data_IF_441835659416
#
_entry.id   IF_441835659416
#
_cell.length_a   1.000
_cell.length_b   1.000
_cell.length_c   1.000
_cell.angle_alpha   90.00
_cell.angle_beta   90.00
_cell.angle_gamma   90.00
#
_symmetry.space_group_name_H-M   'P 1'
#
loop_
_entity.id
_entity.type
_entity.pdbx_description
1 polymer ?
#
# COMPACT_ATOMS: atom_id res chain seq x y z
N UNK A 1 5.81 40.86 -5.44
CA UNK A 1 4.38 39.95 -6.58
C UNK A 1 4.33 39.01 -5.40
N UNK A 2 2.67 39.19 -4.97
CA UNK A 2 2.06 38.18 -4.29
C UNK A 2 1.68 37.01 -4.63
N UNK A 3 1.86 35.63 -4.97
CA UNK A 3 1.70 34.57 -5.24
C UNK A 3 0.11 34.59 -5.03
N UNK A 4 -0.52 34.52 -5.92
CA UNK A 4 -2.04 34.83 -5.78
C UNK A 4 -2.47 33.10 -5.88
N UNK A 5 -2.02 32.36 -6.10
CA UNK A 5 -2.47 30.86 -6.09
C UNK A 5 -0.71 30.04 -6.02
N UNK A 6 -1.13 28.95 -5.03
CA UNK A 6 -0.28 27.74 -5.02
C UNK A 6 -0.62 26.81 -4.53
N UNK A 7 -0.07 25.39 -5.23
CA UNK A 7 -0.29 23.98 -5.27
C UNK A 7 1.09 23.21 -5.35
N UNK A 8 0.94 22.08 -4.25
CA UNK A 8 1.71 21.06 -4.68
C UNK A 8 0.69 19.90 -5.14
N UNK A 9 2.03 19.22 -5.90
CA UNK A 9 1.25 18.26 -6.45
C UNK A 9 1.50 17.27 -5.20
N UNK A 10 -0.04 16.21 -5.27
CA UNK A 10 -0.12 15.21 -4.97
C UNK A 10 -0.83 14.17 -5.36
N UNK A 11 0.11 12.80 -4.98
CA UNK A 11 -0.28 11.63 -5.49
C UNK A 11 -1.62 10.83 -5.67
N UNK A 12 -2.38 11.02 -6.03
CA UNK A 12 -4.14 10.22 -6.13
C UNK A 12 -4.03 9.03 -6.37
N UNK A 13 -2.79 8.20 -6.81
CA UNK A 13 -3.38 6.88 -7.02
C UNK A 13 -4.18 5.59 -5.76
N UNK A 14 -4.50 4.77 -6.16
CA UNK A 14 -5.69 4.12 -4.72
C UNK A 14 -4.39 3.52 -4.26
N UNK A 15 -3.08 3.41 -3.97
CA UNK A 15 -1.44 3.20 -3.40
C UNK A 15 -1.76 3.81 -2.04
N UNK A 16 -2.15 5.48 -2.15
CA UNK A 16 -1.73 6.09 -1.36
C UNK A 16 -3.30 6.43 0.03
N UNK A 17 -4.10 5.83 -0.51
CA UNK A 17 -5.49 5.47 0.40
C UNK A 17 -4.77 4.87 1.17
N UNK A 18 -3.80 4.06 1.86
CA UNK A 18 -3.29 3.59 2.90
C UNK A 18 -3.37 4.07 3.80
N UNK A 19 -2.27 5.66 3.12
CA UNK A 19 -2.07 6.40 4.70
C UNK A 19 -1.87 7.86 3.91
N UNK A 20 -2.38 8.83 4.10
CA UNK A 20 -2.47 10.07 3.80
C UNK A 20 -0.70 10.76 3.79
N UNK A 21 0.65 10.27 4.38
CA UNK A 21 0.97 10.90 4.26
C UNK A 21 1.95 10.18 2.69
N UNK A 22 1.22 8.96 2.10
CA UNK A 22 1.87 8.41 0.97
C UNK A 22 1.67 9.32 -0.37
N UNK A 23 0.11 10.41 -0.30
CA UNK A 23 0.26 10.92 -1.14
C UNK A 23 1.41 11.92 -1.68
N UNK A 24 2.13 12.63 -0.66
CA UNK A 24 2.94 13.37 -0.28
C UNK A 24 4.72 12.73 -0.34
N UNK A 25 4.53 11.93 -0.73
CA UNK A 25 5.49 11.22 -0.70
C UNK A 25 6.26 10.36 -1.66
N UNK A 26 4.70 9.69 -2.56
CA UNK A 26 4.73 9.29 -4.03
C UNK A 26 4.97 10.49 -4.70
N UNK A 27 4.45 11.78 -4.72
CA UNK A 27 4.89 13.01 -5.47
C UNK A 27 6.62 12.84 -6.39
N UNK A 28 7.46 11.88 -5.46
CA UNK A 28 8.62 12.16 -6.16
C UNK A 28 8.58 10.32 -6.87
N UNK A 29 8.69 10.56 -7.72
CA UNK A 29 8.83 8.84 -8.67
C UNK A 29 9.74 7.92 -8.07
N UNK A 30 10.83 8.38 -7.77
CA UNK A 30 12.08 7.94 -7.11
C UNK A 30 12.29 7.15 -6.18
N UNK A 31 10.99 6.93 -5.08
CA UNK A 31 10.33 6.55 -3.81
C UNK A 31 9.59 5.25 -4.04
N UNK A 32 8.90 5.10 -5.70
CA UNK A 32 8.37 3.86 -5.62
C UNK A 32 9.15 2.44 -5.45
N UNK A 33 10.58 2.77 -5.46
CA UNK A 33 10.91 1.24 -5.14
C UNK A 33 10.55 0.87 -3.86
N UNK A 34 11.22 2.10 -2.73
CA UNK A 34 10.71 2.48 -1.38
C UNK A 34 10.15 1.73 -1.27
N UNK A 35 8.51 2.33 -2.15
CA UNK A 35 6.93 1.50 -1.59
C UNK A 35 6.80 0.22 -2.12
N UNK A 36 7.09 0.00 -3.58
CA UNK A 36 7.10 -1.42 -3.42
C UNK A 36 7.73 -2.74 -3.14
N UNK A 37 9.16 -2.25 -2.47
CA UNK A 37 9.73 -3.14 -1.65
C UNK A 37 8.87 -3.90 -0.38
N UNK A 38 8.00 -2.84 0.02
CA UNK A 38 7.10 -3.35 1.19
C UNK A 38 6.00 -3.73 1.26
N UNK A 39 5.67 -5.01 1.54
CA UNK A 39 4.49 -5.78 1.45
C UNK A 39 3.92 -4.99 2.35
N UNK A 40 1.74 -4.45 2.09
CA UNK A 40 1.55 -3.90 3.17
C UNK A 40 0.44 -5.04 3.25
N UNK A 41 0.77 -5.50 5.16
CA UNK A 41 0.32 -6.75 5.63
C UNK A 41 -0.98 -6.04 6.06
N UNK A 42 -2.46 -6.90 6.43
CA UNK A 42 -3.46 -6.68 7.08
C UNK A 42 -3.79 -7.11 8.31
N UNK A 43 -4.83 -6.37 9.31
CA UNK A 43 -5.18 -7.29 10.53
C UNK A 43 -6.88 -7.05 10.79
N UNK A 44 -7.35 -8.20 11.02
CA UNK A 44 -8.42 -7.98 11.67
C UNK A 44 -8.62 -7.98 12.81
N UNK A 45 -9.68 -7.03 13.61
CA UNK A 45 -10.14 -6.90 15.27
C UNK A 45 -11.44 -6.38 15.52
N UNK A 46 -12.27 -7.21 15.88
CA UNK A 46 -13.72 -6.68 16.12
C UNK A 46 -14.61 -6.29 14.82
N UNK A 47 -14.32 -7.49 13.82
CA UNK A 47 -14.41 -6.63 12.54
C UNK A 47 -14.33 -5.95 11.50
N UNK A 48 -13.42 -5.17 12.08
CA UNK A 48 -12.29 -3.84 11.80
C UNK A 48 -11.60 -4.55 10.83
N UNK A 49 -11.59 -4.19 9.50
CA UNK A 49 -9.89 -4.63 8.77
C UNK A 49 -8.78 -3.42 8.74
N UNK A 50 -8.22 -3.47 8.78
CA UNK A 50 -7.20 -2.39 9.21
C UNK A 50 -5.66 -2.85 7.84
N UNK A 51 -4.96 -1.92 7.46
CA UNK A 51 -3.45 -1.69 6.75
C UNK A 51 -2.37 -1.51 7.88
N UNK A 52 -1.72 -2.85 7.92
CA UNK A 52 -0.74 -2.82 8.55
C UNK A 52 0.85 -2.48 7.63
N UNK A 53 1.10 -1.22 7.36
CA UNK A 53 2.34 -0.70 6.96
C UNK A 53 3.42 -0.80 7.78
N UNK A 54 3.58 -0.90 8.97
CA UNK A 54 4.64 -1.23 9.64
C UNK A 54 5.34 -0.22 9.02
N UNK A 55 5.21 1.24 8.92
CA UNK A 55 6.29 2.36 8.38
C UNK A 55 5.90 3.03 9.83
N UNK A 56 7.49 3.53 9.80
CA UNK A 56 7.53 4.70 11.03
C UNK A 56 8.14 5.92 10.24
N UNK A 57 7.11 6.73 10.25
CA UNK A 57 6.74 8.29 9.08
C UNK A 57 8.16 8.43 9.83
N UNK A 58 8.77 8.72 10.87
CA UNK A 58 9.54 9.70 11.31
C UNK A 58 10.50 9.59 10.91
N UNK A 59 11.36 11.03 10.35
CA UNK A 59 12.26 11.27 9.29
C UNK A 59 12.19 11.32 8.19
N UNK A 60 11.33 10.69 8.03
CA UNK A 60 10.64 11.02 6.24
C UNK A 60 9.77 11.99 6.13
N UNK A 61 8.60 11.87 7.60
CA UNK A 61 7.47 13.28 7.51
C UNK A 61 8.18 13.80 8.60
N UNK A 62 8.51 14.92 8.55
CA UNK A 62 8.18 16.06 9.59
C UNK A 62 7.31 16.59 9.55
N UNK A 63 7.05 16.52 11.02
CA UNK A 63 5.90 17.59 11.65
C UNK A 63 6.64 18.53 12.52
N UNK A 64 6.64 19.94 11.88
CA UNK A 64 6.88 21.01 12.51
C UNK A 64 5.79 21.80 12.99
N UNK A 65 4.56 21.37 13.54
CA UNK A 65 3.49 22.31 14.35
C UNK A 65 2.23 21.58 13.67
N UNK A 66 2.12 21.42 15.17
CA UNK A 66 0.07 21.34 15.63
C UNK A 66 -0.21 22.84 15.96
N UNK A 67 -1.66 23.59 16.12
CA UNK A 67 -2.38 24.45 16.28
C UNK A 67 -3.16 23.90 17.29
N UNK A 68 -4.10 24.18 18.24
CA UNK A 68 -5.09 24.04 19.44
C UNK A 68 -6.15 24.80 18.52
N UNK A 69 -7.09 23.91 19.24
CA UNK A 69 -8.63 24.74 18.79
C UNK A 69 -8.93 26.79 19.29
N UNK A 70 -7.62 26.40 20.84
CA UNK A 70 -7.59 28.17 21.18
C UNK A 70 -6.71 28.76 20.37
N UNK A 71 -5.89 28.65 19.93
CA UNK A 71 -4.94 29.25 18.79
C UNK A 71 -5.41 29.53 17.73
N UNK A 72 -6.60 28.46 17.27
CA UNK A 72 -7.09 28.87 15.60
C UNK A 72 -8.04 29.98 15.97
N UNK A 73 -8.44 30.08 17.47
CA UNK A 73 -9.48 31.42 17.29
C UNK A 73 -9.00 32.41 17.12
N UNK A 74 -7.47 32.37 17.40
CA UNK A 74 -6.98 34.08 17.12
C UNK A 74 -6.09 34.02 16.48
N UNK A 75 -5.61 33.07 15.40
CA UNK A 75 -5.18 32.80 13.90
C UNK A 75 -6.09 32.76 12.72
N UNK A 76 -5.78 33.51 11.48
CA UNK A 76 -6.21 32.96 10.49
C UNK A 76 -5.70 31.75 9.63
N UNK A 77 -6.90 30.87 9.34
CA UNK A 77 -6.16 29.77 9.01
C UNK A 77 -5.33 29.70 7.15
N UNK A 78 -6.03 31.09 6.66
CA UNK A 78 -5.20 31.90 5.66
C UNK A 78 -3.88 31.75 5.58
N UNK A 79 -3.78 32.26 6.83
CA UNK A 79 -2.35 32.84 6.84
C UNK A 79 -1.27 31.83 7.22
N UNK A 80 -1.94 30.53 7.77
CA UNK A 80 -0.91 29.56 7.99
C UNK A 80 -0.87 28.36 7.14
N UNK A 81 -1.91 28.82 6.05
CA UNK A 81 -1.91 28.03 4.61
C UNK A 81 -1.14 28.27 4.02
N UNK A 82 -1.39 29.91 3.40
CA UNK A 82 -0.15 30.50 2.14
C UNK A 82 1.39 30.67 3.12
N UNK A 83 1.27 30.52 4.38
CA UNK A 83 2.67 30.09 4.67
C UNK A 83 3.13 28.92 4.01
N UNK A 84 2.54 27.85 4.87
CA UNK A 84 2.99 26.52 4.58
C UNK A 84 2.88 26.11 3.34
N UNK A 85 2.13 26.12 2.47
CA UNK A 85 2.13 26.10 1.24
C UNK A 85 3.28 26.64 0.04
N UNK A 86 3.79 28.27 0.43
CA UNK A 86 4.64 28.75 -0.06
C UNK A 86 5.97 27.97 0.40
N UNK A 87 6.44 27.29 1.36
CA UNK A 87 7.43 26.80 2.26
C UNK A 87 7.76 25.43 1.89
N UNK A 88 6.32 24.90 1.02
CA UNK A 88 6.46 23.28 0.58
C UNK A 88 5.78 22.73 1.40
N UNK A 89 5.55 22.78 2.43
CA UNK A 89 4.82 21.69 3.34
C UNK A 89 2.87 21.54 3.18
N UNK A 90 2.53 20.88 3.66
CA UNK A 90 0.89 20.56 4.04
C UNK A 90 0.27 20.64 5.37
N UNK A 91 -1.01 20.75 5.30
CA UNK A 91 -1.58 20.82 6.14
C UNK A 91 -2.72 19.55 6.90
N UNK A 92 -2.48 19.03 7.64
CA UNK A 92 -3.56 18.14 7.69
C UNK A 92 -4.81 18.99 8.84
N UNK A 93 -6.23 19.04 8.72
CA UNK A 93 -6.74 19.58 9.39
C UNK A 93 -8.15 19.12 9.41
N UNK A 94 -8.73 18.97 11.12
CA UNK A 94 -9.93 18.56 11.37
C UNK A 94 -10.87 19.13 10.99
N UNK A 95 -11.91 19.05 10.55
CA UNK A 95 -12.92 19.20 10.04
C UNK A 95 -14.36 18.53 10.06
N UNK A 96 -15.68 19.45 10.39
CA UNK A 96 -17.16 18.82 10.63
C UNK A 96 -17.44 18.49 9.17
N UNK A 97 -17.79 16.91 9.21
CA UNK A 97 -18.45 17.27 7.78
C UNK A 97 -19.68 17.73 7.20
N UNK A 98 -20.35 17.90 8.48
CA UNK A 98 -21.48 18.50 8.44
C UNK A 98 -21.53 19.64 7.51
N UNK A 99 -20.95 20.75 7.98
CA UNK A 99 -20.95 22.05 7.21
C UNK A 99 -19.60 22.28 5.78
N UNK A 100 -19.51 20.82 5.28
CA UNK A 100 -18.86 20.94 3.84
C UNK A 100 -19.67 20.61 2.85
N UNK A 101 -20.49 21.38 1.77
CA UNK A 101 -20.98 21.22 1.02
C UNK A 101 -21.13 19.72 0.13
N UNK A 102 -19.50 19.80 -0.04
CA UNK A 102 -19.17 18.08 -1.03
C UNK A 102 -18.87 17.07 -0.25
N UNK A 103 -19.33 17.12 1.42
CA UNK A 103 -19.91 15.86 1.82
C UNK A 103 -20.84 15.41 1.77
N UNK A 104 -21.34 13.78 1.91
CA UNK A 104 -22.44 13.56 1.92
C UNK A 104 -22.98 13.42 3.15
N UNK A 105 -22.14 14.13 4.18
CA UNK A 105 -23.15 14.23 5.58
C UNK A 105 -23.61 15.84 5.34
N UNK A 106 -23.33 17.09 4.30
CA UNK A 106 -23.69 17.86 4.60
C UNK A 106 -25.09 18.08 5.27
N UNK A 107 -25.38 19.08 5.99
CA UNK A 107 -27.05 18.91 6.82
C UNK A 107 -27.54 18.13 7.12
N UNK A 108 -26.52 16.78 7.62
CA UNK A 108 -27.18 15.76 7.74
C UNK A 108 -26.73 15.34 9.47
N UNK A 109 -25.87 15.11 9.57
CA UNK A 109 -25.40 14.82 10.92
C UNK A 109 -23.65 15.43 10.90
N UNK A 110 -23.34 15.18 12.04
CA UNK A 110 -21.73 15.57 12.63
C UNK A 110 -21.22 14.49 12.53
N UNK A 111 -19.80 14.89 11.57
CA UNK A 111 -18.41 13.69 11.62
C UNK A 111 -17.66 14.79 11.56
N UNK A 112 -16.67 14.13 12.43
CA UNK A 112 -15.34 15.15 12.23
C UNK A 112 -14.54 14.07 12.03
N UNK A 113 -13.74 14.80 10.50
CA UNK A 113 -12.84 13.90 10.04
C UNK A 113 -11.18 14.71 9.33
N UNK A 114 -10.47 14.38 9.25
CA UNK A 114 -9.26 15.22 8.84
C UNK A 114 -9.60 15.04 7.19
N UNK A 115 -8.53 16.06 6.71
CA UNK A 115 -8.89 16.43 5.62
C UNK A 115 -7.16 17.25 5.32
N UNK A 116 -7.08 16.78 3.77
CA UNK A 116 -5.55 17.75 3.80
C UNK A 116 -5.28 18.17 2.84
N UNK A 117 -4.92 19.94 3.25
CA UNK A 117 -4.63 21.14 2.27
C UNK A 117 -3.54 20.80 1.83
N UNK A 118 -3.46 21.28 0.35
CA UNK A 118 -2.54 21.07 -1.06
C UNK A 118 -1.91 22.39 -1.63
N UNK A 119 -3.17 23.18 -1.23
CA UNK A 119 -2.80 24.82 -2.23
C UNK A 119 -4.23 25.27 -2.02
N UNK A 120 -3.99 26.68 -2.57
CA UNK A 120 -4.93 27.52 -2.43
C UNK A 120 -5.27 28.44 -3.24
N UNK A 121 -5.93 29.33 -3.76
CA UNK A 121 -6.61 30.13 -4.51
C UNK A 121 -7.00 31.47 -3.98
N UNK A 122 -6.10 32.66 -4.40
CA UNK A 122 -6.60 33.60 -3.10
C UNK A 122 -8.10 34.39 -4.06
N UNK A 123 -7.21 34.63 -5.59
CA UNK A 123 -9.04 35.63 -5.87
C UNK A 123 -10.15 34.60 -6.02
N UNK A 124 -9.70 33.05 -5.77
CA UNK A 124 -11.04 32.33 -5.84
C UNK A 124 -11.41 32.23 -4.77
N UNK A 125 -10.92 32.53 -3.41
CA UNK A 125 -11.08 32.20 -2.29
C UNK A 125 -11.64 30.37 -1.78
N UNK A 126 -10.54 30.11 -2.16
CA UNK A 126 -10.56 28.43 -2.02
C UNK A 126 -9.50 27.76 -1.96
N UNK A 127 -9.52 26.92 -0.81
CA UNK A 127 -8.21 25.75 -0.62
C UNK A 127 -8.65 23.96 -1.67
N UNK A 128 -7.13 24.00 -2.33
CA UNK A 128 -7.21 23.06 -2.43
C UNK A 128 -7.25 21.59 -1.63
N UNK A 129 -7.97 20.39 -2.11
CA UNK A 129 -8.18 19.81 -0.55
C UNK A 129 -8.04 17.99 -1.30
N UNK A 130 -7.54 17.52 -0.73
CA UNK A 130 -7.60 15.70 -0.98
C UNK A 130 -8.50 14.98 0.38
N UNK A 131 -9.06 14.26 -0.14
CA UNK A 131 -10.64 14.59 1.26
C UNK A 131 -10.86 12.99 0.73
N UNK A 132 -12.01 12.46 1.51
CA UNK A 132 -12.24 11.07 1.72
C UNK A 132 -13.86 11.22 2.05
N UNK A 133 -14.66 10.49 0.59
CA UNK A 133 -16.24 10.45 0.86
C UNK A 133 -16.34 9.17 0.59
N UNK A 134 -17.44 9.01 1.54
CA UNK A 134 -17.72 6.79 1.76
C UNK A 134 -18.22 6.37 0.46
N UNK A 135 -18.96 7.44 -0.69
CA UNK A 135 -19.12 6.92 -1.92
C UNK A 135 -18.08 6.77 -3.03
N UNK A 136 -17.39 7.71 -2.93
CA UNK A 136 -16.43 8.34 -3.89
C UNK A 136 -14.87 7.68 -3.67
N UNK A 137 -14.57 7.40 -2.67
CA UNK A 137 -13.39 7.20 -1.82
C UNK A 137 -12.64 8.35 -1.79
N UNK A 138 -11.20 8.71 -1.82
CA UNK A 138 -10.48 9.75 -1.72
C UNK A 138 -10.75 10.20 -3.17
N UNK A 139 -10.37 11.81 -3.23
CA UNK A 139 -10.59 12.79 -4.25
C UNK A 139 -10.03 13.81 -4.09
N UNK A 140 -9.65 14.29 -4.91
CA UNK A 140 -9.09 16.27 -5.10
C UNK A 140 -10.22 16.83 -5.17
N UNK A 141 -10.96 18.12 -4.56
CA UNK A 141 -11.74 18.82 -4.25
C UNK A 141 -11.31 20.50 -4.16
N UNK A 142 -12.10 21.49 -4.63
CA UNK A 142 -12.02 23.14 -4.59
C UNK A 142 -13.27 23.13 -3.32
N UNK A 143 -12.42 23.46 -2.01
CA UNK A 143 -13.59 23.83 -1.58
C UNK A 143 -13.34 25.54 -0.73
N UNK A 144 -14.27 26.34 -0.51
CA UNK A 144 -14.38 27.58 -0.16
C UNK A 144 -13.48 27.96 1.36
N UNK A 145 -12.79 29.07 1.27
CA UNK A 145 -12.04 29.01 2.72
C UNK A 145 -13.00 29.13 3.52
N UNK A 146 -14.22 30.05 3.41
CA UNK A 146 -15.20 30.13 4.42
C UNK A 146 -15.85 28.63 4.82
N UNK A 147 -16.22 27.75 4.05
CA UNK A 147 -16.59 26.68 4.68
C UNK A 147 -15.73 25.89 5.25
N UNK A 148 -14.46 25.79 5.06
CA UNK A 148 -13.74 25.16 5.35
C UNK A 148 -12.92 25.72 7.09
N UNK A 149 -13.03 26.99 7.30
CA UNK A 149 -12.72 27.85 8.59
C UNK A 149 -13.87 27.29 9.08
N UNK A 150 -15.16 27.60 9.08
CA UNK A 150 -16.48 26.95 9.78
C UNK A 150 -16.64 25.76 10.23
N UNK A 151 -16.39 24.89 8.79
CA UNK A 151 -15.88 23.37 9.63
C UNK A 151 -15.08 22.93 10.40
N UNK A 152 -13.79 24.02 10.42
CA UNK A 152 -13.11 23.96 11.70
C UNK A 152 -13.27 23.92 12.83
N UNK A 153 -13.80 25.28 12.79
CA UNK A 153 -14.16 25.44 13.91
C UNK A 153 -15.29 24.93 14.68
N UNK A 154 -16.51 24.48 13.99
CA UNK A 154 -17.67 23.55 14.54
C UNK A 154 -16.60 22.26 14.91
N UNK A 155 -15.54 21.42 14.50
CA UNK A 155 -14.99 20.34 14.78
C UNK A 155 -14.77 20.48 16.36
N UNK A 156 -14.43 21.78 16.56
CA UNK A 156 -13.68 22.17 17.46
C UNK A 156 -15.29 21.82 19.11
N UNK A 157 -16.15 21.93 18.55
CA UNK A 157 -17.34 21.91 19.14
C UNK A 157 -18.07 20.03 19.37
N UNK A 158 -17.80 19.54 18.19
CA UNK A 158 -18.59 18.29 17.60
C UNK A 158 -17.29 17.23 17.67
N UNK A 159 -16.18 17.47 18.22
CA UNK A 159 -15.14 16.50 18.48
C UNK A 159 -15.32 14.89 18.67
N UNK A 160 -16.20 14.86 19.49
CA UNK A 160 -16.42 13.29 19.88
C UNK A 160 -17.05 12.69 18.69
N UNK A 161 -17.62 13.25 18.04
CA UNK A 161 -18.36 12.92 16.99
C UNK A 161 -17.80 12.35 15.22
N UNK A 162 -16.88 10.88 15.94
CA UNK A 162 -16.08 10.28 14.98
C UNK A 162 -14.38 10.97 15.40
N UNK A 163 -14.40 11.49 16.23
CA UNK A 163 -12.54 11.68 16.51
C UNK A 163 -12.44 11.63 17.99
N UNK A 164 -11.24 12.32 18.63
CA UNK A 164 -11.33 12.27 20.33
C UNK A 164 -10.52 13.63 20.73
N UNK A 165 -10.46 13.52 21.96
CA UNK A 165 -10.02 15.38 22.73
C UNK A 165 -8.95 15.16 22.13
N UNK A 166 -7.78 14.17 21.62
CA UNK A 166 -6.76 14.77 21.02
C UNK A 166 -6.42 15.58 19.97
N UNK A 167 -7.82 15.73 19.46
CA UNK A 167 -8.11 16.42 18.37
C UNK A 167 -8.41 17.67 18.02
N UNK A 168 -9.06 18.30 19.41
CA UNK A 168 -8.67 19.75 19.71
C UNK A 168 -7.64 20.80 19.82
N UNK A 169 -6.67 19.77 20.54
CA UNK A 169 -5.29 19.72 21.10
C UNK A 169 -3.92 19.57 19.50
N UNK A 170 -4.79 19.40 18.87
CA UNK A 170 -3.73 19.33 17.21
C UNK A 170 -4.85 19.30 16.26
N UNK A 171 -6.02 20.39 16.43
CA UNK A 171 -6.80 20.65 15.64
C UNK A 171 -5.95 20.83 14.04
N UNK A 172 -4.94 21.22 13.21
CA UNK A 172 -3.84 21.69 12.22
C UNK A 172 -2.63 21.19 12.46
N UNK A 173 -2.21 20.47 11.82
CA UNK A 173 -1.37 19.93 11.58
C UNK A 173 -0.34 20.07 10.44
N UNK A 174 0.55 20.39 10.62
CA UNK A 174 1.57 20.78 9.31
C UNK A 174 2.60 20.00 9.23
N UNK A 175 3.23 19.45 7.94
CA UNK A 175 4.04 18.21 7.47
C UNK A 175 4.64 18.75 6.07
N UNK A 176 5.70 18.58 6.04
CA UNK A 176 6.86 18.15 4.94
C UNK A 176 7.70 16.57 5.11
N UNK A 177 7.61 16.84 3.58
CA UNK A 177 8.75 15.80 3.41
C UNK A 177 9.82 15.79 3.27
N UNK A 178 10.64 15.09 4.21
CA UNK A 178 12.26 15.70 4.33
C UNK A 178 13.04 15.52 3.38
N UNK A 179 13.95 16.62 3.49
CA UNK A 179 14.73 17.32 2.45
C UNK A 179 15.88 16.14 2.12
N UNK A 180 15.70 15.62 3.12
CA UNK A 180 17.22 14.81 3.23
C UNK A 180 16.34 13.07 3.35
N UNK A 181 15.19 12.67 2.69
CA UNK A 181 14.69 11.43 2.29
C UNK A 181 15.22 10.39 1.23
N UNK A 182 16.28 9.85 1.37
CA UNK A 182 17.38 9.47 0.23
C UNK A 182 16.15 8.80 -0.60
N UNK A 183 16.80 8.41 -1.77
CA UNK A 183 16.18 7.35 -2.87
C UNK A 183 16.29 5.98 -2.31
N UNK A 184 15.69 5.49 -2.12
CA UNK A 184 15.85 3.95 -1.25
C UNK A 184 15.31 3.34 -2.81
N UNK A 185 16.26 2.62 -3.25
CA UNK A 185 16.23 1.40 -4.58
C UNK A 185 14.90 0.34 -4.21
N UNK A 186 14.34 -0.35 -4.50
CA UNK A 186 13.60 -1.69 -4.51
C UNK A 186 14.51 -2.96 -4.21
N UNK A 187 14.40 -3.40 -2.89
CA UNK A 187 14.91 -4.43 -2.76
C UNK A 187 13.73 -5.60 -2.15
N UNK A 188 14.03 -6.68 -3.17
CA UNK A 188 13.44 -7.84 -3.08
C UNK A 188 12.93 -8.61 -2.10
N UNK A 189 14.13 -8.57 -1.59
CA UNK A 189 14.15 -9.56 -0.09
C UNK A 189 13.82 -8.75 0.95
N UNK A 190 13.41 -7.42 1.13
CA UNK A 190 12.54 -7.24 1.87
C UNK A 190 11.05 -7.35 1.85
N UNK A 191 10.50 -7.42 0.22
CA UNK A 191 9.49 -8.24 0.23
C UNK A 191 8.89 -9.14 0.29
N UNK A 192 9.59 -10.38 0.02
CA UNK A 192 9.60 -11.54 0.03
C UNK A 192 9.44 -11.97 1.58
N UNK A 193 10.35 -11.32 2.48
CA UNK A 193 10.17 -11.19 4.31
C UNK A 193 8.62 -10.89 4.41
N UNK A 194 8.88 -9.75 3.95
CA UNK A 194 6.90 -9.60 4.57
C UNK A 194 5.87 -9.59 3.82
N UNK A 195 6.29 -10.42 2.94
CA UNK A 195 4.68 -11.44 2.26
C UNK A 195 4.97 -12.88 2.15
N UNK A 196 5.91 -13.18 3.33
CA UNK A 196 6.01 -14.72 4.59
C UNK A 196 5.42 -14.51 5.74
N UNK A 197 5.66 -12.83 6.12
CA UNK A 197 4.80 -12.70 7.32
C UNK A 197 3.02 -12.94 7.03
N UNK A 198 2.56 -12.15 5.62
CA UNK A 198 1.29 -12.11 5.25
C UNK A 198 0.95 -13.63 5.53
N UNK A 199 1.83 -14.50 4.79
CA UNK A 199 1.24 -16.10 4.54
C UNK A 199 1.33 -16.73 5.67
N UNK A 200 2.13 -16.50 6.43
CA UNK A 200 2.20 -17.31 8.45
C UNK A 200 1.16 -16.45 9.02
N UNK A 201 0.54 -15.35 8.55
CA UNK A 201 -0.63 -14.21 9.58
C UNK A 201 0.21 -13.66 10.87
N UNK A 202 1.38 -13.71 10.85
CA UNK A 202 2.33 -13.05 11.74
C UNK A 202 2.57 -11.59 11.03
N UNK A 203 2.94 -10.50 11.92
CA UNK A 203 3.25 -9.18 12.12
C UNK A 203 4.61 -9.44 12.75
N UNK A 204 5.66 -9.31 11.95
CA UNK A 204 7.11 -9.70 12.67
C UNK A 204 8.12 -8.28 12.89
N UNK A 205 7.62 -7.54 12.03
CA UNK A 205 8.32 -5.39 12.01
C UNK A 205 8.14 -5.26 13.69
N UNK A 206 9.02 -4.99 14.35
CA UNK A 206 9.02 -4.16 15.68
C UNK A 206 7.82 -3.72 15.79
N UNK A 207 6.30 -4.62 16.16
CA UNK A 207 5.03 -4.19 16.26
C UNK A 207 5.20 -3.22 17.49
N UNK A 208 5.94 -2.83 18.43
CA UNK A 208 5.57 -1.76 19.43
C UNK A 208 4.93 -0.36 18.52
N UNK A 209 5.36 -0.23 17.72
CA UNK A 209 4.98 1.14 17.10
C UNK A 209 3.52 1.25 16.77
N UNK A 210 3.22 0.23 15.70
CA UNK A 210 1.59 0.51 15.28
C UNK A 210 0.73 -0.07 16.25
N UNK A 211 0.94 -0.99 17.30
CA UNK A 211 0.46 -1.58 18.59
C UNK A 211 0.17 0.15 19.52
N UNK A 212 1.38 0.80 19.36
CA UNK A 212 1.14 2.15 20.11
C UNK A 212 -0.04 3.14 19.33
N UNK A 213 -0.05 3.12 18.61
CA UNK A 213 -0.85 4.15 17.71
C UNK A 213 -1.92 3.49 17.31
N UNK A 214 -2.65 2.37 17.68
CA UNK A 214 -4.06 1.64 17.79
C UNK A 214 -4.16 0.78 18.89
N UNK A 215 -4.06 1.27 19.92
CA UNK A 215 -4.34 0.41 21.29
C UNK A 215 -5.55 -0.90 21.35
N UNK A 216 -6.39 -0.67 20.41
CA UNK A 216 -7.25 -1.33 20.19
C UNK A 216 -6.67 -2.81 19.53
N UNK A 217 -5.23 -2.54 18.39
CA UNK A 217 -4.41 -3.45 17.99
C UNK A 217 -3.61 -4.36 19.20
N UNK A 218 -3.28 -3.70 20.21
CA UNK A 218 -2.96 -3.60 21.23
C UNK A 218 -2.92 -5.12 21.96
N UNK A 219 -4.14 -5.10 22.46
CA UNK A 219 -5.13 -5.75 23.30
C UNK A 219 -4.61 -7.40 22.86
N UNK A 220 -4.05 -8.37 23.64
CA UNK A 220 -3.50 -9.81 23.13
C UNK A 220 -4.49 -10.35 23.09
N UNK A 221 -5.03 -11.67 22.06
CA UNK A 221 -5.72 -12.35 21.79
C UNK A 221 -7.53 -11.77 20.51
N UNK A 222 -7.37 -10.94 19.93
CA UNK A 222 -8.57 -10.47 19.33
C UNK A 222 -7.94 -10.13 18.42
N UNK A 223 -6.77 -10.28 17.86
CA UNK A 223 -6.26 -9.57 16.04
C UNK A 223 -5.92 -11.18 15.71
N UNK A 224 -6.04 -11.10 14.13
CA UNK A 224 -5.56 -11.64 13.10
C UNK A 224 -5.15 -10.95 12.13
N UNK A 225 -3.76 -11.94 11.89
CA UNK A 225 -3.15 -11.06 10.35
C UNK A 225 -3.04 -11.91 9.34
N UNK A 226 -2.69 -11.12 8.14
CA UNK A 226 -2.40 -11.87 7.04
C UNK A 226 -3.36 -12.79 6.58
N UNK A 227 -3.01 -13.75 6.08
CA UNK A 227 -3.85 -14.88 5.19
C UNK A 227 -5.11 -15.20 5.65
N UNK A 228 -4.73 -15.63 7.27
CA UNK A 228 -5.69 -15.94 8.10
C UNK A 228 -7.03 -14.75 8.34
N UNK A 229 -7.06 -13.64 8.31
CA UNK A 229 -8.06 -12.66 7.81
C UNK A 229 -9.14 -13.19 7.15
N UNK A 230 -8.79 -14.06 6.19
CA UNK A 230 -10.14 -15.00 5.22
C UNK A 230 -11.57 -15.41 6.31
N UNK A 231 -10.53 -16.35 6.63
CA UNK A 231 -11.31 -17.40 7.95
C UNK A 231 -11.80 -16.75 9.09
N UNK A 232 -11.65 -15.51 9.24
CA UNK A 232 -12.15 -14.82 10.21
C UNK A 232 -13.30 -14.18 9.76
N UNK A 233 -13.17 -13.10 8.35
CA UNK A 233 -14.00 -12.37 7.80
C UNK A 233 -15.17 -13.91 7.47
N UNK A 234 -15.24 -14.76 7.00
CA UNK A 234 -15.52 -15.58 7.12
C UNK A 234 -16.48 -16.37 8.33
N UNK A 235 -15.93 -16.32 9.46
CA UNK A 235 -16.54 -16.41 10.64
C UNK A 235 -17.48 -15.65 10.91
N UNK A 236 -16.99 -14.24 10.94
CA UNK A 236 -17.97 -13.32 11.34
C UNK A 236 -19.48 -13.04 10.51
N UNK A 237 -19.29 -13.18 8.88
CA UNK A 237 -20.27 -12.71 8.44
C UNK A 237 -21.12 -14.13 8.34
N UNK A 238 -21.20 -15.67 8.46
CA UNK A 238 -21.89 -16.67 8.76
C UNK A 238 -22.56 -16.56 10.18
N UNK A 239 -22.25 -16.03 11.24
CA UNK A 239 -22.34 -15.47 12.52
C UNK A 239 -23.40 -14.76 12.65
N UNK A 240 -24.86 -14.67 12.87
CA UNK A 240 -25.88 -13.86 12.97
C UNK A 240 -25.66 -13.08 14.16
N UNK A 241 -25.38 -13.31 14.95
CA UNK A 241 -25.47 -12.43 16.01
C UNK A 241 -23.89 -11.70 15.37
N UNK A 242 -22.33 -11.58 14.76
CA UNK A 242 -21.23 -11.00 14.66
C UNK A 242 -21.53 -10.07 13.17
N UNK A 243 -22.38 -10.98 12.37
CA UNK A 243 -22.65 -10.11 10.99
C UNK A 243 -22.74 -8.78 10.93
N UNK A 244 -23.18 -7.80 11.84
CA UNK A 244 -23.32 -6.79 12.30
C UNK A 244 -22.40 -5.93 12.87
N UNK A 245 -21.17 -6.51 13.19
CA UNK A 245 -20.14 -5.90 13.40
C UNK A 245 -19.06 -6.23 12.21
N UNK A 246 -19.60 -6.43 11.12
CA UNK A 246 -18.38 -6.69 9.53
C UNK A 246 -19.17 -5.20 8.89
N UNK A 247 -18.21 -4.01 9.02
CA UNK A 247 -19.19 -2.51 8.08
C UNK A 247 -18.55 -3.27 6.76
N UNK A 248 -19.18 -2.03 5.92
CA UNK A 248 -18.54 -2.73 4.18
C UNK A 248 -17.17 -2.22 4.23
N UNK A 249 -16.89 -1.29 4.97
CA UNK A 249 -15.84 -0.15 4.77
C UNK A 249 -14.50 -1.64 5.26
N UNK A 250 -14.48 -2.73 5.64
CA UNK A 250 -13.73 -3.66 5.83
C UNK A 250 -13.96 -4.78 4.95
N UNK A 251 -14.90 -4.96 4.38
CA UNK A 251 -14.79 -5.80 2.43
C UNK A 251 -14.36 -4.57 1.65
N UNK A 252 -14.77 -3.40 1.27
CA UNK A 252 -13.71 -2.60 0.87
C UNK A 252 -12.17 -2.83 0.70
N UNK A 253 -11.59 -2.25 2.28
CA UNK A 253 -10.16 -2.36 2.14
C UNK A 253 -9.27 -3.45 1.94
N UNK A 254 -10.29 -4.91 2.40
CA UNK A 254 -10.08 -6.36 1.90
C UNK A 254 -9.65 -6.36 0.57
N UNK A 255 -10.47 -6.28 -0.30
CA UNK A 255 -10.32 -5.80 -1.98
C UNK A 255 -9.23 -4.87 -2.44
N UNK A 256 -9.32 -3.80 -1.77
CA UNK A 256 -7.85 -3.25 -1.85
C UNK A 256 -6.54 -3.61 -1.61
N UNK A 257 -6.88 -4.40 -0.58
CA UNK A 257 -5.05 -5.23 -0.24
C UNK A 257 -4.84 -6.09 -1.35
N UNK A 258 -5.77 -6.86 -2.03
CA UNK A 258 -5.55 -7.48 -3.02
C UNK A 258 -5.25 -6.23 -3.91
N UNK A 259 -5.42 -6.13 -4.77
CA UNK A 259 -4.78 -4.79 -5.41
C UNK A 259 -3.71 -4.41 -5.31
N UNK A 260 -3.69 -4.18 -4.20
CA UNK A 260 -2.35 -3.69 -3.61
C UNK A 260 -1.01 -4.78 -3.51
N UNK A 261 -1.08 -6.34 -3.44
CA UNK A 261 -0.35 -7.34 -3.90
C UNK A 261 -0.61 -7.29 -5.27
N UNK A 262 -1.32 -7.43 -6.28
CA UNK A 262 -1.07 -7.05 -7.20
C UNK A 262 -0.24 -6.40 -7.85
N UNK A 263 -0.10 -5.18 -7.60
CA UNK A 263 0.38 -3.78 -8.22
C UNK A 263 1.88 -4.47 -7.97
N UNK A 264 2.31 -4.47 -6.86
CA UNK A 264 3.66 -4.89 -6.15
C UNK A 264 4.11 -5.67 -6.89
N UNK A 265 3.63 -6.89 -7.37
CA UNK A 265 3.77 -8.13 -8.38
C UNK A 265 4.31 -7.99 -9.74
N UNK A 266 3.29 -6.97 -10.55
CA UNK A 266 3.31 -6.43 -11.73
C UNK A 266 4.25 -4.98 -11.52
N UNK A 267 4.95 -4.67 -10.10
CA UNK A 267 6.01 -3.46 -10.12
C UNK A 267 7.50 -4.35 -10.39
N UNK A 268 7.55 -5.93 -9.70
CA UNK A 268 7.97 -6.68 -9.72
C UNK A 268 8.71 -7.11 -11.26
N UNK A 269 7.90 -7.47 -12.12
CA UNK A 269 7.61 -7.53 -13.74
C UNK A 269 8.82 -6.17 -14.61
N UNK A 270 8.26 -5.28 -13.82
CA UNK A 270 9.33 -4.36 -14.31
C UNK A 270 10.73 -3.99 -14.39
N UNK A 271 10.70 -4.62 -12.81
CA UNK A 271 12.68 -4.43 -12.34
C UNK A 271 13.28 -5.74 -12.82
N UNK A 272 12.51 -6.99 -13.01
CA UNK A 272 12.64 -8.28 -13.28
C UNK A 272 12.85 -9.36 -14.52
N UNK A 273 13.59 -9.93 -14.45
CA UNK A 273 12.84 -10.97 -15.72
C UNK A 273 12.28 -11.77 -14.98
N UNK A 274 11.22 -12.08 -15.23
CA UNK A 274 10.54 -13.51 -14.65
C UNK A 274 9.70 -14.50 -15.30
N UNK A 275 9.74 -15.45 -15.15
CA UNK A 275 9.36 -17.08 -16.06
C UNK A 275 8.14 -16.69 -15.80
N UNK A 276 7.75 -17.89 -16.92
CA UNK A 276 6.06 -18.01 -17.30
C UNK A 276 5.57 -18.65 -16.06
N UNK A 277 6.10 -19.14 -14.61
CA UNK A 277 5.49 -19.90 -14.09
C UNK A 277 5.18 -18.33 -12.60
N UNK A 278 5.59 -17.69 -13.06
CA UNK A 278 5.59 -16.16 -12.35
C UNK A 278 4.13 -15.40 -12.61
N UNK A 279 4.06 -15.36 -13.74
CA UNK A 279 3.16 -14.96 -14.69
C UNK A 279 1.71 -15.68 -14.45
N UNK A 280 1.78 -16.68 -14.64
CA UNK A 280 0.76 -17.32 -13.88
C UNK A 280 0.04 -17.09 -12.97
N UNK A 281 0.93 -17.03 -11.74
CA UNK A 281 0.98 -16.99 -10.23
C UNK A 281 0.08 -15.03 -10.03
N UNK A 282 0.11 -14.33 -11.03
CA UNK A 282 0.04 -12.83 -11.13
C UNK A 282 -1.41 -13.19 -11.79
N UNK A 283 -1.51 -13.94 -12.76
CA UNK A 283 -3.16 -13.60 -13.77
C UNK A 283 -3.94 -14.75 -12.32
N UNK A 284 -3.74 -15.78 -11.22
CA UNK A 284 -4.36 -16.45 -10.39
C UNK A 284 -4.78 -15.04 -9.49
N UNK A 285 -3.67 -14.04 -9.00
CA UNK A 285 -3.90 -13.36 -8.26
C UNK A 285 -5.00 -12.45 -8.64
N UNK A 286 -4.58 -11.93 -10.13
CA UNK A 286 -5.28 -10.48 -10.70
C UNK A 286 -7.00 -11.39 -11.15
N UNK A 287 -7.24 -12.43 -10.59
CA UNK A 287 -8.57 -13.50 -10.78
C UNK A 287 -8.82 -12.96 -9.71
N UNK A 288 -8.21 -13.07 -8.65
CA UNK A 288 -8.93 -13.66 -6.63
C UNK A 288 -9.39 -11.54 -6.86
N UNK A 289 -8.60 -10.30 -7.39
CA UNK A 289 -8.55 -9.40 -6.56
C UNK A 289 -10.27 -9.19 -7.61
N UNK A 290 -10.25 -9.60 -9.24
CA UNK A 290 -11.54 -9.08 -9.76
C UNK A 290 -12.49 -9.85 -9.13
N UNK A 291 -12.55 -11.01 -9.07
CA UNK A 291 -13.92 -11.84 -8.16
C UNK A 291 -14.23 -11.13 -7.04
N UNK A 292 -13.25 -11.03 -5.78
CA UNK A 292 -13.75 -10.03 -5.25
C UNK A 292 -14.16 -8.58 -5.34
N UNK A 293 -13.68 -8.33 -6.35
CA UNK A 293 -14.19 -6.51 -6.76
C UNK A 293 -15.24 -6.33 -7.28
N UNK A 294 -16.02 -7.99 -7.84
CA UNK A 294 -17.31 -8.08 -8.24
C UNK A 294 -18.53 -8.15 -7.17
N UNK A 295 -17.82 -8.51 -5.94
CA UNK A 295 -18.78 -9.21 -4.82
C UNK A 295 -18.50 -7.52 -4.26
N UNK A 296 -17.96 -6.73 -4.23
CA UNK A 296 -17.98 -5.57 -3.42
C UNK A 296 -19.06 -4.63 -3.84
N UNK A 297 -19.33 -4.96 -5.72
CA UNK A 297 -20.11 -4.02 -6.50
C UNK A 297 -21.28 -5.00 -6.32
N UNK A 298 -21.29 -6.33 -6.66
CA UNK A 298 -22.91 -6.99 -5.86
C UNK A 298 -23.31 -6.31 -4.67
N UNK A 299 -22.49 -6.31 -3.51
CA UNK A 299 -23.02 -5.81 -2.10
C UNK A 299 -23.69 -4.01 -2.38
N UNK A 300 -22.92 -3.21 -3.41
CA UNK A 300 -23.62 -2.02 -3.87
C UNK A 300 -24.58 -1.86 -4.64
N UNK A 301 -24.76 -2.80 -5.71
CA UNK A 301 -25.91 -2.68 -6.45
C UNK A 301 -27.10 -3.45 -5.68
N UNK A 302 -27.01 -4.57 -5.11
CA UNK A 302 -28.52 -5.27 -3.91
C UNK A 302 -28.71 -4.17 -2.86
N UNK A 303 -27.32 -3.28 -2.65
CA UNK A 303 -28.54 -2.09 -1.60
C UNK A 303 -29.16 -0.72 -2.22
N UNK A 304 -28.23 -0.59 -3.24
CA UNK A 304 -29.51 0.42 -4.08
C UNK A 304 -30.69 -0.16 -4.52
N UNK A 305 -30.78 -1.18 -4.80
CA UNK A 305 -32.18 -1.89 -5.65
C UNK A 305 -33.12 -1.76 -4.03
N UNK A 306 -32.38 -2.40 -3.07
CA UNK A 306 -33.40 -2.48 -1.45
C UNK A 306 -33.83 -1.08 -0.94
N UNK A 307 -32.85 0.65 -1.86
CA UNK A 307 -33.42 1.62 -1.42
C UNK A 307 -32.87 1.95 0.12
N UNK A 308 -31.43 1.25 0.10
CA UNK A 308 -30.61 1.50 1.33
C UNK A 308 -29.49 1.65 0.88
N UNK A 309 -28.92 2.06 1.73
CA UNK A 309 -26.88 2.76 1.45
C UNK A 309 -26.13 1.81 0.88
N UNK A 310 -25.26 2.37 -0.45
CA UNK A 310 -24.75 1.41 -0.86
C UNK A 310 -23.41 1.07 -0.43
N UNK A 311 -22.62 1.83 0.63
CA UNK A 311 -21.32 1.64 1.36
C UNK A 311 -22.05 0.74 2.83
N UNK A 312 -23.39 -0.17 2.53
CA UNK A 312 -23.71 -0.81 3.73
C UNK A 312 -23.66 -2.64 2.80
N UNK A 313 -23.22 -3.60 4.52
CA UNK A 313 -22.87 -4.74 4.07
C UNK A 313 -24.53 -5.24 4.08
N UNK A 314 -24.63 -5.72 2.61
CA UNK A 314 -25.74 -6.74 2.83
C UNK A 314 -25.96 -7.73 3.18
N UNK A 315 -26.82 -8.64 4.06
CA UNK A 315 -26.94 -9.19 4.70
C UNK A 315 -27.66 -10.31 4.76
N UNK A 316 -28.29 -10.57 3.41
CA UNK A 316 -29.11 -11.41 2.54
C UNK A 316 -27.94 -12.84 2.66
N UNK A 317 -29.20 -13.82 2.71
CA UNK A 317 -28.54 -14.65 2.76
C UNK A 317 -27.60 -15.44 1.19
N UNK A 318 -28.27 -14.82 0.60
CA UNK A 318 -27.56 -15.14 -0.67
C UNK A 318 -26.79 -13.86 -1.48
N UNK A 319 -26.57 -12.79 -0.56
CA UNK A 319 -25.28 -12.45 -0.80
C UNK A 319 -23.83 -13.09 0.03
N UNK A 320 -24.36 -13.47 1.44
CA UNK A 320 -23.31 -14.15 2.40
C UNK A 320 -22.93 -15.02 1.76
N UNK A 321 -23.71 -16.18 1.12
CA UNK A 321 -23.47 -17.59 0.32
C UNK A 321 -21.94 -16.83 -0.59
N UNK A 322 -22.62 -16.25 -1.64
CA UNK A 322 -21.72 -15.80 -2.59
C UNK A 322 -20.32 -15.05 -2.16
N UNK A 323 -20.57 -14.07 -0.91
CA UNK A 323 -19.34 -13.66 -0.38
C UNK A 323 -18.36 -14.85 0.33
N UNK A 324 -19.21 -15.58 1.02
CA UNK A 324 -18.65 -17.26 1.58
C UNK A 324 -17.28 -17.21 0.33
N UNK A 325 -17.83 -18.17 -0.44
CA UNK A 325 -17.49 -19.01 -1.55
C UNK A 325 -16.60 -17.96 -2.10
N UNK A 326 -16.89 -16.72 -2.84
CA UNK A 326 -15.47 -16.07 -3.01
C UNK A 326 -14.26 -15.76 -2.29
N UNK A 327 -14.39 -15.87 -1.07
CA UNK A 327 -13.71 -15.83 0.03
C UNK A 327 -12.80 -17.59 0.30
N UNK A 328 -13.35 -18.39 0.31
CA UNK A 328 -12.62 -19.72 0.33
C UNK A 328 -12.15 -20.10 -1.18
N UNK A 329 -12.47 -19.64 -2.21
CA UNK A 329 -12.08 -19.75 -3.34
C UNK A 329 -10.74 -18.90 -3.65
N UNK A 330 -10.81 -17.15 -3.30
CA UNK A 330 -9.36 -17.05 -2.70
C UNK A 330 -8.68 -17.12 -2.15
N UNK A 331 -8.81 -17.15 -1.02
CA UNK A 331 -8.16 -18.05 0.03
C UNK A 331 -7.33 -19.43 -0.39
N UNK A 332 -7.77 -20.27 -1.50
CA UNK A 332 -7.35 -21.68 -1.82
C UNK A 332 -6.09 -21.13 -2.68
N UNK A 333 -6.40 -20.15 -3.29
CA UNK A 333 -5.95 -20.05 -4.56
C UNK A 333 -4.33 -19.06 -3.86
N UNK A 334 -4.53 -18.53 -3.20
CA UNK A 334 -3.96 -17.37 -2.44
C UNK A 334 -2.54 -18.40 -1.61
N UNK A 335 -3.56 -19.69 -1.07
CA UNK A 335 -2.43 -20.38 -0.14
C UNK A 335 -1.77 -21.38 -0.92
N UNK A 336 -1.90 -21.34 -2.67
CA UNK A 336 -1.35 -22.81 -3.31
C UNK A 336 -0.23 -21.22 -4.41
N UNK A 337 -0.77 -19.97 -4.23
CA UNK A 337 0.28 -19.32 -5.65
C UNK A 337 1.26 -18.23 -4.21
N UNK A 338 0.60 -17.76 -3.15
CA UNK A 338 1.97 -16.88 -2.67
C UNK A 338 3.29 -17.79 -1.92
N UNK A 339 2.89 -19.00 -1.37
CA UNK A 339 4.64 -19.74 -1.60
C UNK A 339 5.07 -19.72 -2.60
N UNK A 340 4.56 -20.22 -3.93
CA UNK A 340 5.19 -20.18 -5.08
C UNK A 340 6.09 -18.95 -5.82
N UNK A 341 4.94 -17.99 -5.64
CA UNK A 341 5.54 -16.61 -5.47
C UNK A 341 6.80 -16.23 -4.61
N UNK A 342 6.66 -16.49 -2.93
CA UNK A 342 8.12 -16.53 -2.72
C UNK A 342 9.09 -17.23 -3.33
N UNK A 343 9.23 -18.57 -3.56
CA UNK A 343 10.16 -19.36 -4.15
C UNK A 343 10.59 -19.34 -5.22
N UNK A 344 9.97 -18.54 -6.10
CA UNK A 344 9.81 -17.93 -7.56
C UNK A 344 11.38 -16.54 -7.49
N UNK A 345 10.54 -16.03 -6.19
CA UNK A 345 11.39 -14.23 -6.19
C UNK A 345 12.66 -14.55 -5.48
N UNK A 346 12.87 -15.88 -4.50
CA UNK A 346 13.87 -15.87 -3.60
C UNK A 346 15.31 -16.30 -4.69
N UNK A 347 14.37 -16.87 -5.96
CA UNK A 347 16.10 -17.04 -6.95
C UNK A 347 15.84 -15.60 -8.17
N UNK A 348 15.46 -14.95 -7.76
CA UNK A 348 16.08 -13.87 -9.00
C UNK A 348 16.96 -12.68 -8.32
N UNK A 349 18.31 -12.83 -8.94
CA UNK A 349 19.59 -12.61 -8.29
C UNK A 349 19.23 -11.22 -9.14
N UNK A 350 19.23 -10.89 -10.34
CA UNK A 350 20.07 -9.34 -10.82
C UNK A 350 18.57 -8.84 -11.57
N UNK A 351 18.30 -7.28 -11.19
CA UNK A 351 17.69 -6.12 -12.03
C UNK A 351 17.47 -6.22 -13.04
N UNK A 352 16.86 -5.90 -14.23
CA UNK A 352 16.85 -5.49 -15.90
C UNK A 352 17.92 -4.30 -15.60
N UNK A 353 18.10 -3.28 -15.01
CA UNK A 353 18.72 -2.06 -15.35
C UNK A 353 20.48 -2.69 -14.83
N UNK A 354 20.45 -3.61 -13.78
CA UNK A 354 21.91 -3.94 -13.50
C UNK A 354 22.29 -4.58 -14.69
N UNK A 355 21.63 -5.67 -15.32
CA UNK A 355 21.97 -6.31 -16.51
C UNK A 355 22.44 -5.54 -17.87
N UNK A 356 21.81 -4.41 -17.98
CA UNK A 356 21.98 -3.20 -18.76
C UNK A 356 23.28 -2.84 -19.02
N UNK A 357 23.13 -2.01 -17.64
CA UNK A 357 24.82 -0.91 -16.92
C UNK A 357 25.59 -1.88 -17.65
N UNK A 358 25.88 -3.12 -16.56
CA UNK A 358 27.18 -4.20 -16.78
C UNK A 358 27.15 -4.68 -18.35
N UNK A 359 26.69 -4.78 -19.18
CA UNK A 359 26.32 -5.64 -20.55
C UNK A 359 26.73 -7.03 -19.95
N UNK A 360 25.51 -7.33 -19.01
CA UNK A 360 25.75 -9.15 -18.46
C UNK A 360 24.77 -9.38 -19.23
N UNK A 361 25.50 -10.65 -19.35
CA UNK A 361 24.46 -11.64 -20.05
C UNK A 361 23.48 -12.95 -19.54
N UNK A 362 22.94 -13.27 -19.10
CA UNK A 362 22.36 -14.65 -18.40
C UNK A 362 21.92 -15.73 -19.56
N UNK A 363 23.00 -16.70 -18.83
CA UNK A 363 23.00 -18.20 -19.75
C UNK A 363 22.68 -19.14 -18.74
N UNK A 364 22.03 -19.67 -19.42
CA UNK A 364 20.94 -20.78 -18.81
C UNK A 364 21.74 -22.56 -19.45
N UNK A 365 21.44 -23.59 -19.03
CA UNK A 365 21.64 -25.16 -19.15
C UNK A 365 21.70 -25.15 -20.53
N UNK A 366 20.39 -24.32 -21.27
CA UNK A 366 20.19 -24.72 -22.49
C UNK A 366 20.46 -23.74 -23.84
N UNK A 367 21.35 -22.62 -23.52
CA UNK A 367 22.37 -21.84 -24.37
C UNK A 367 24.21 -22.92 -23.88
N UNK A 368 24.19 -23.83 -23.23
CA UNK A 368 25.61 -24.37 -22.98
C UNK A 368 25.55 -25.78 -23.71
N UNK A 369 26.52 -25.88 -24.22
CA UNK A 369 26.58 -27.88 -23.93
C UNK A 369 27.10 -28.02 -23.15
N UNK A 370 26.28 -29.31 -22.57
CA UNK A 370 26.63 -30.09 -20.97
C UNK A 370 27.87 -31.28 -21.58
N UNK A 371 28.66 -31.62 -20.69
CA UNK A 371 29.68 -32.79 -20.82
C UNK A 371 29.94 -33.30 -19.45
N UNK A 372 30.35 -34.13 -19.67
CA UNK A 372 30.33 -35.11 -18.06
C UNK A 372 31.40 -34.53 -16.98
N UNK A 373 31.98 -33.35 -17.09
CA UNK A 373 32.50 -32.69 -16.21
C UNK A 373 32.69 -31.29 -16.61
N UNK A 374 31.92 -30.23 -17.13
CA UNK A 374 31.73 -28.75 -17.48
C UNK A 374 30.50 -28.97 -18.33
N UNK A 375 30.30 -27.72 -18.12
CA UNK A 375 29.04 -26.60 -19.31
C UNK A 375 30.05 -25.86 -19.75
N UNK A 376 29.82 -25.92 -21.42
CA UNK A 376 30.66 -25.22 -22.13
C UNK A 376 29.59 -23.82 -22.88
N UNK A 377 29.74 -22.79 -22.57
CA UNK A 377 29.25 -21.35 -23.65
C UNK A 377 30.33 -20.74 -24.64
N UNK A 378 29.52 -21.20 -26.15
CA UNK A 378 30.86 -20.23 -26.74
C UNK A 378 29.87 -18.70 -27.16
N UNK A 379 30.73 -18.18 -26.82
CA UNK A 379 30.17 -16.76 -26.95
C UNK A 379 31.24 -15.91 -28.19
N UNK A 380 31.78 -16.69 -28.84
CA UNK A 380 32.61 -16.16 -29.80
C UNK A 380 32.72 -14.84 -30.67
N UNK A 381 30.71 -14.94 -31.21
CA UNK A 381 30.16 -14.20 -31.89
C UNK A 381 29.61 -12.78 -31.31
N UNK A 382 29.66 -13.02 -29.59
CA UNK A 382 29.28 -12.18 -29.01
C UNK A 382 30.56 -10.76 -28.88
N UNK A 383 31.53 -10.84 -29.25
CA UNK A 383 32.92 -10.24 -28.37
C UNK A 383 33.16 -10.48 -27.28
N UNK A 384 32.59 -11.12 -26.44
CA UNK A 384 32.41 -10.65 -24.47
C UNK A 384 34.01 -11.03 -24.11
N UNK A 385 34.65 -10.44 -23.26
CA UNK A 385 35.23 -10.88 -22.09
C UNK A 385 34.90 -10.97 -20.67
N UNK A 386 33.83 -11.64 -20.20
CA UNK A 386 33.55 -11.89 -19.18
C UNK A 386 34.64 -11.34 -17.57
N UNK A 387 34.16 -10.55 -17.25
CA UNK A 387 35.55 -9.95 -16.04
C UNK A 387 35.00 -10.98 -15.08
N UNK A 388 33.58 -11.03 -14.79
CA UNK A 388 32.47 -11.84 -13.88
C UNK A 388 32.06 -12.80 -14.07
N UNK A 389 31.97 -13.75 -13.41
CA UNK A 389 31.06 -14.98 -13.69
C UNK A 389 30.59 -15.05 -12.43
N UNK A 390 29.24 -14.86 -12.17
CA UNK A 390 28.34 -15.51 -10.84
C UNK A 390 27.57 -16.48 -11.30
N UNK A 391 27.47 -17.90 -10.96
CA UNK A 391 26.61 -18.90 -10.68
C UNK A 391 25.07 -18.47 -10.08
N UNK A 392 24.02 -18.81 -10.45
CA UNK A 392 22.67 -18.35 -9.73
C UNK A 392 22.07 -20.19 -9.86
N UNK A 393 22.26 -21.18 -8.55
CA UNK A 393 21.97 -22.02 -8.48
C UNK A 393 20.11 -22.27 -8.48
N UNK A 394 19.43 -23.27 -8.70
CA UNK A 394 18.24 -23.31 -8.81
C UNK A 394 17.11 -23.78 -7.77
N UNK A 395 18.46 -24.90 -6.58
CA UNK A 395 18.54 -26.15 -6.27
C UNK A 395 19.28 -26.42 -5.30
N UNK A 396 18.54 -26.87 -4.17
CA UNK A 396 19.30 -27.30 -2.89
C UNK A 396 20.57 -28.15 -3.15
N UNK A 397 22.02 -27.28 -3.30
CA UNK A 397 22.86 -28.36 -3.64
C UNK A 397 23.04 -29.65 -2.96
N UNK A 398 22.65 -31.17 -3.69
CA UNK A 398 23.27 -32.21 -3.90
C UNK A 398 24.71 -32.09 -4.35
N UNK A 399 25.84 -32.36 -3.03
CA UNK A 399 27.30 -32.25 -4.03
C UNK A 399 26.89 -33.66 -4.95
N UNK A 400 27.14 -33.35 -6.42
CA UNK A 400 27.79 -34.09 -7.29
C UNK A 400 27.91 -33.53 -8.72
N UNK A 401 29.55 -34.51 -8.00
CA UNK A 401 31.18 -33.49 -8.09
C UNK A 401 31.25 -33.58 -9.82
N UNK A 402 30.12 -33.23 -11.01
CA UNK A 402 30.54 -33.32 -11.93
C UNK A 402 30.27 -32.67 -12.71
N UNK A 403 29.58 -31.27 -12.28
CA UNK A 403 30.12 -29.99 -13.50
C UNK A 403 30.26 -28.55 -12.41
N UNK A 404 31.37 -28.59 -11.91
CA UNK A 404 32.02 -27.68 -11.29
C UNK A 404 32.90 -26.64 -12.33
N UNK A 405 33.33 -26.90 -13.31
CA UNK A 405 33.56 -26.94 -14.09
C UNK A 405 32.83 -25.93 -15.56
N UNK A 406 33.01 -24.42 -15.79
CA UNK A 406 32.53 -24.18 -16.76
C UNK A 406 33.64 -23.72 -17.47
N UNK A 407 33.43 -23.93 -18.92
CA UNK A 407 33.97 -23.49 -20.06
C UNK A 407 33.66 -22.42 -21.06
N UNK A 408 34.22 -21.23 -21.34
CA UNK A 408 33.51 -20.37 -22.43
C UNK A 408 34.59 -19.59 -23.58
N UNK A 409 33.99 -20.03 -24.42
CA UNK A 409 34.88 -19.41 -25.57
C UNK A 409 36.67 -20.56 -25.64
N UNK A 410 36.43 -21.92 -25.18
CA UNK A 410 37.64 -22.72 -25.05
C UNK A 410 38.28 -22.26 -23.93
N UNK A 411 37.95 -21.61 -22.63
CA UNK A 411 38.61 -21.37 -21.91
C UNK A 411 37.89 -21.25 -20.71
N UNK A 412 38.84 -22.28 -19.45
CA UNK A 412 38.12 -22.67 -18.20
C UNK A 412 38.09 -21.89 -17.57
N UNK A 413 36.42 -21.32 -16.76
CA UNK A 413 36.58 -19.65 -15.68
C UNK A 413 36.92 -20.15 -14.28
N UNK A 414 37.52 -19.59 -13.39
CA UNK A 414 37.23 -19.99 -12.34
C UNK A 414 35.84 -18.94 -11.96
N UNK A 415 35.08 -18.68 -11.41
CA UNK A 415 33.79 -18.34 -10.89
C UNK A 415 33.33 -18.32 -9.51
N UNK A 416 32.68 -17.26 -9.08
CA UNK A 416 31.92 -17.00 -7.12
C UNK A 416 30.92 -17.46 -7.32
N UNK A 417 30.90 -18.17 -6.50
CA UNK A 417 28.86 -18.29 -6.03
C UNK A 417 28.90 -17.38 -4.74
N UNK A 418 28.22 -16.78 -5.36
CA UNK A 418 27.48 -15.94 -4.54
C UNK A 418 26.75 -16.49 -3.03
N UNK A 419 27.10 -15.94 -2.06
CA UNK A 419 26.55 -16.25 -0.99
C UNK A 419 24.94 -16.54 -0.65
N UNK A 420 24.58 -17.42 -0.94
CA UNK A 420 22.77 -16.75 -0.76
C UNK A 420 22.31 -17.29 0.53
#
# INVERSE_FOLDING_TARGET
MKLVKKQHSINTNQETHINFYLSMILCDEKQYGWFYERFINIAICNGIIDFVDNINYEGIINHSRSFSLEEMRQIKLYDIVEKTICNGGFLMIWVDEYDLSCSMRYNSRHFVHPLLIYGYDNDREIYNVWFFDLNSGFRTIEITQNEVETAMLNAGIYYMNGSTVATISSLVNIFHVSPVFPKLPFNINVFVRHLRDYLYGVNNIFTERYSSIKPEFSKKGNVVYGVNVYKKIIEIINDANWISYFPYKSLYDFVMHKEFLLCRLKYIQTLYDTCNEFNECIHKVQYINNSLEKIRLLNMKMQIREGRHPASLNTSLGFISKLTDALKDAYNIEMEVIPQICDILTRLTYPKEYLKEENAYILTLSDGKIADDYIEFNLENERLYPYRIDIVRESKYQETVAHEKLVINDTYIHYIEPDT
#
